data_IF_890515841667
#
_entry.id   IF_890515841667
#
_cell.length_a   1.000
_cell.length_b   1.000
_cell.length_c   1.000
_cell.angle_alpha   90.00
_cell.angle_beta   90.00
_cell.angle_gamma   90.00
#
_symmetry.space_group_name_H-M   'P 1'
#
loop_
_entity.id
_entity.type
_entity.pdbx_description
1 polymer ?
#
# COMPACT_ATOMS: atom_id res chain seq x y z
N UNK A 1 -7.19 4.50 19.77
CA UNK A 1 -6.17 5.15 19.23
C UNK A 1 -5.78 4.56 17.88
N UNK A 2 -6.12 5.42 16.60
CA UNK A 2 -6.38 5.13 15.17
C UNK A 2 -4.92 4.70 14.76
N UNK A 3 -4.61 3.44 15.47
CA UNK A 3 -2.90 3.23 15.01
C UNK A 3 -3.15 2.86 13.68
N UNK A 4 -4.11 2.11 12.63
CA UNK A 4 -3.39 2.60 11.35
C UNK A 4 -3.30 3.52 10.56
N UNK A 5 -3.71 4.45 10.89
CA UNK A 5 -3.41 5.81 9.96
C UNK A 5 -2.14 6.33 10.75
N UNK A 6 -1.60 6.18 11.84
CA UNK A 6 -0.27 6.32 12.22
C UNK A 6 0.61 5.55 11.42
N UNK A 7 0.19 4.64 11.37
CA UNK A 7 1.23 3.91 10.66
C UNK A 7 1.32 4.07 9.25
N UNK A 8 0.39 3.96 8.78
CA UNK A 8 0.55 4.60 6.65
C UNK A 8 0.58 6.19 6.96
N UNK A 9 0.82 6.82 7.68
CA UNK A 9 0.93 8.14 7.98
C UNK A 9 3.08 8.02 8.01
N UNK A 10 3.51 7.51 8.49
CA UNK A 10 4.75 6.73 8.61
C UNK A 10 5.14 5.83 7.13
N UNK A 11 4.69 5.08 7.11
CA UNK A 11 4.56 4.55 5.33
C UNK A 11 4.95 6.01 4.47
N UNK A 12 4.25 6.86 4.27
CA UNK A 12 4.36 7.79 3.82
C UNK A 12 5.56 8.49 3.71
N UNK A 13 5.30 9.41 5.21
CA UNK A 13 6.92 10.14 5.38
C UNK A 13 7.91 9.43 4.72
N UNK A 14 8.15 8.08 5.24
CA UNK A 14 9.61 7.12 4.44
C UNK A 14 9.23 7.62 3.06
N UNK A 15 8.23 7.23 2.09
CA UNK A 15 7.90 7.06 0.64
C UNK A 15 8.80 8.85 0.10
N UNK A 16 8.20 9.69 0.96
CA UNK A 16 8.77 10.85 0.43
C UNK A 16 9.52 11.16 0.62
N UNK A 17 10.57 10.49 2.09
CA UNK A 17 12.32 10.39 1.45
C UNK A 17 12.71 9.67 0.89
N UNK A 18 12.19 8.90 0.30
CA UNK A 18 12.72 8.08 -0.67
C UNK A 18 12.47 8.24 -2.15
N UNK A 19 11.52 9.63 -2.12
CA UNK A 19 10.74 10.24 -3.56
C UNK A 19 12.00 10.21 -4.19
N UNK A 20 13.66 11.02 -3.92
CA UNK A 20 14.27 11.57 -5.15
C UNK A 20 14.95 10.36 -5.25
N UNK A 21 14.99 9.34 -5.08
CA UNK A 21 15.66 8.06 -5.62
C UNK A 21 14.08 7.46 -7.01
N UNK A 22 13.13 7.74 -7.19
CA UNK A 22 11.52 7.63 -7.90
C UNK A 22 11.87 8.23 -9.24
N UNK A 23 12.41 7.98 -10.64
CA UNK A 23 13.00 8.36 -11.63
C UNK A 23 11.54 8.39 -12.62
N UNK A 24 10.88 7.20 -12.93
CA UNK A 24 9.65 7.02 -13.37
C UNK A 24 8.88 8.05 -13.43
N UNK A 25 8.12 8.92 -14.49
CA UNK A 25 7.41 10.11 -14.23
C UNK A 25 6.06 9.25 -13.92
N UNK A 26 5.56 7.78 -14.21
CA UNK A 26 4.65 7.52 -13.57
C UNK A 26 4.52 6.70 -12.64
N UNK A 27 5.65 6.28 -12.10
CA UNK A 27 5.93 6.09 -10.51
C UNK A 27 6.23 7.44 -9.87
N UNK A 28 6.56 8.60 -10.14
CA UNK A 28 6.22 9.38 -9.42
C UNK A 28 4.47 10.27 -9.64
N UNK A 29 3.86 10.11 -10.68
CA UNK A 29 2.19 10.42 -10.67
C UNK A 29 1.45 9.62 -9.73
N UNK A 30 1.99 8.14 -9.36
CA UNK A 30 1.30 7.38 -8.33
C UNK A 30 1.63 7.63 -7.17
N UNK A 31 2.88 7.91 -6.65
CA UNK A 31 2.89 8.33 -5.08
C UNK A 31 2.74 9.40 -4.76
N UNK A 32 2.88 10.51 -5.61
CA UNK A 32 1.73 11.88 -5.82
C UNK A 32 0.40 11.66 -5.14
N UNK A 33 -0.29 10.45 -5.94
CA UNK A 33 -1.63 9.78 -6.28
C UNK A 33 -1.59 9.35 -4.58
N UNK A 34 -1.19 8.92 -4.26
CA UNK A 34 -0.89 7.88 -3.06
C UNK A 34 -0.98 8.98 -1.36
N UNK A 35 -0.35 10.15 -2.07
CA UNK A 35 -0.08 11.54 -0.38
C UNK A 35 -1.54 11.98 -0.65
N UNK A 36 -1.65 12.52 -1.87
CA UNK A 36 -3.18 12.79 -1.85
C UNK A 36 -4.56 12.18 -1.66
N UNK A 37 -4.00 10.72 -2.16
CA UNK A 37 -5.49 9.98 -1.00
C UNK A 37 -5.08 9.85 0.31
N UNK A 38 -4.19 9.26 1.00
CA UNK A 38 -4.15 10.08 2.31
C UNK A 38 -4.11 10.95 3.00
N UNK A 39 -3.43 12.14 2.65
CA UNK A 39 -4.41 13.19 2.79
C UNK A 39 -5.79 14.16 3.08
N UNK A 40 -6.57 13.46 2.22
CA UNK A 40 -7.98 13.51 1.64
C UNK A 40 -8.61 12.42 2.87
N UNK A 41 -8.05 11.57 3.72
CA UNK A 41 -8.81 10.79 5.01
C UNK A 41 -8.52 11.26 5.43
N UNK A 42 -7.88 12.47 5.96
CA UNK A 42 -8.53 13.38 7.39
C UNK A 42 -9.11 14.60 7.58
N UNK A 43 -9.46 14.20 6.30
CA UNK A 43 -11.10 15.29 6.19
C UNK A 43 -11.79 14.70 6.91
N UNK A 44 -12.51 14.77 8.05
CA UNK A 44 -14.22 14.81 8.26
C UNK A 44 -15.18 14.43 7.16
N UNK A 45 -14.91 13.82 6.20
CA UNK A 45 -15.89 13.94 5.23
C UNK A 45 -15.76 12.60 4.63
N UNK A 46 -17.17 12.05 4.74
CA UNK A 46 -17.73 10.87 4.47
C UNK A 46 -16.82 10.32 2.53
N UNK A 47 -17.45 11.55 1.86
CA UNK A 47 -17.45 11.37 0.38
C UNK A 47 -15.62 11.56 0.27
N UNK A 48 -15.51 12.41 0.94
CA UNK A 48 -13.48 12.76 0.44
C UNK A 48 -12.86 11.38 1.13
N UNK A 49 -13.46 11.01 2.41
CA UNK A 49 -12.67 9.36 2.61
C UNK A 49 -13.35 8.31 1.76
N UNK A 50 -13.96 8.21 0.81
CA UNK A 50 -14.45 7.26 -0.34
C UNK A 50 -13.59 7.37 -1.29
N UNK A 51 -13.83 8.70 -1.81
CA UNK A 51 -12.70 8.59 -3.11
C UNK A 51 -11.37 8.20 -3.21
N UNK A 52 -10.66 8.64 -1.31
CA UNK A 52 -9.04 8.56 -1.04
C UNK A 52 -9.40 6.87 -1.34
N UNK A 53 -10.05 6.31 -0.44
CA UNK A 53 -9.64 4.96 -0.32
C UNK A 53 -10.25 4.18 -1.96
N UNK A 54 -10.86 4.65 -2.98
CA UNK A 54 -10.89 4.15 -4.29
C UNK A 54 -9.88 4.69 -5.27
N UNK A 55 -9.48 5.69 -4.84
CA UNK A 55 -7.96 6.51 -5.48
C UNK A 55 -6.77 5.20 -4.97
N UNK A 56 -7.15 5.15 -4.06
CA UNK A 56 -5.61 4.20 -3.20
C UNK A 56 -6.15 3.00 -4.11
N UNK A 57 -7.27 2.14 -3.69
CA UNK A 57 -7.39 1.41 -5.05
C UNK A 57 -6.86 0.83 -6.68
N UNK A 58 -7.22 2.53 -7.51
CA UNK A 58 -6.90 2.05 -8.47
C UNK A 58 -5.60 2.64 -8.71
N UNK A 59 -4.38 3.24 -7.73
CA UNK A 59 -3.72 3.31 -7.78
C UNK A 59 -2.24 1.94 -7.54
N UNK A 60 -2.88 1.35 -6.27
CA UNK A 60 -2.26 0.14 -6.56
C UNK A 60 -2.67 -0.96 -7.32
N UNK A 61 -3.68 -0.92 -8.08
CA UNK A 61 -3.80 -1.49 -9.63
C UNK A 61 -2.41 -1.42 -10.72
N UNK A 62 -2.74 0.24 -11.10
CA UNK A 62 -2.01 0.42 -11.77
C UNK A 62 0.15 0.50 -11.53
N UNK A 63 0.02 0.44 -10.25
CA UNK A 63 1.52 -0.05 -10.08
C UNK A 63 1.87 -1.66 -10.25
N UNK A 64 0.51 -2.67 -9.85
CA UNK A 64 0.81 -4.08 -9.98
C UNK A 64 1.08 -4.44 -11.68
N UNK A 65 0.29 -3.43 -12.27
CA UNK A 65 0.43 -3.80 -13.64
C UNK A 65 1.40 -3.16 -14.36
N UNK A 66 1.82 -2.29 -13.99
CA UNK A 66 3.00 -1.46 -14.14
C UNK A 66 4.64 -2.62 -14.06
N UNK A 67 4.17 -3.36 -12.67
CA UNK A 67 5.34 -3.79 -12.42
C UNK A 67 5.24 -5.49 -13.00
N UNK A 68 4.07 -5.64 -13.26
CA UNK A 68 3.79 -6.81 -13.89
C UNK A 68 4.53 -6.77 -15.53
N UNK A 69 4.21 -5.76 -16.40
CA UNK A 69 5.21 -5.53 -17.51
C UNK A 69 6.58 -4.98 -17.35
N UNK A 70 7.23 -4.52 -16.11
CA UNK A 70 8.64 -4.28 -16.11
C UNK A 70 9.54 -5.91 -15.21
N UNK A 71 8.34 -7.16 -15.29
CA UNK A 71 8.88 -8.33 -14.81
C UNK A 71 9.23 -8.20 -13.50
N UNK A 72 8.91 -7.27 -12.42
CA UNK A 72 9.12 -7.15 -11.26
C UNK A 72 8.34 -7.71 -10.32
N UNK A 73 8.61 -9.27 -10.19
CA UNK A 73 7.64 -10.06 -9.59
C UNK A 73 7.75 -9.80 -7.82
N UNK A 74 8.72 -9.14 -6.93
CA UNK A 74 8.04 -8.71 -5.58
C UNK A 74 7.18 -7.83 -6.03
N UNK A 75 7.57 -6.24 -6.57
CA UNK A 75 6.67 -5.61 -6.38
C UNK A 75 5.31 -5.76 -6.64
N UNK A 76 5.04 -6.71 -8.23
CA UNK A 76 3.39 -6.86 -8.61
C UNK A 76 3.17 -7.49 -7.04
N UNK A 77 4.00 -8.76 -6.93
CA UNK A 77 2.97 -9.14 -5.55
C UNK A 77 1.98 -8.17 -4.15
N UNK A 78 3.22 -7.51 -4.08
CA UNK A 78 2.87 -6.23 -2.79
C UNK A 78 2.14 -5.41 -3.46
N UNK A 79 1.96 -4.79 -4.77
CA UNK A 79 0.62 -4.33 -5.38
C UNK A 79 -0.27 -4.79 -5.13
N UNK A 80 -0.32 -5.99 -5.94
CA UNK A 80 -1.26 -6.78 -5.56
C UNK A 80 -2.17 -7.13 -4.75
N UNK A 81 -1.32 -7.85 -3.37
CA UNK A 81 -2.01 -7.59 -2.33
C UNK A 81 -3.02 -6.11 -1.65
N UNK A 82 -2.15 -5.23 -2.02
CA UNK A 82 -2.84 -3.93 -1.58
C UNK A 82 -4.22 -3.73 -2.47
N UNK A 83 -4.30 -4.06 -3.79
CA UNK A 83 -5.43 -4.19 -4.20
C UNK A 83 -6.45 -4.87 -3.95
N UNK A 84 -5.73 -6.40 -3.69
CA UNK A 84 -6.99 -7.39 -3.32
C UNK A 84 -7.50 -7.17 -2.02
N UNK A 85 -6.81 -6.63 -1.12
CA UNK A 85 -7.25 -5.81 0.06
C UNK A 85 -8.03 -5.00 -0.01
N UNK A 86 -8.14 -3.40 -1.14
CA UNK A 86 -9.22 -2.78 -1.29
C UNK A 86 -10.31 -3.37 -1.68
N UNK A 87 -10.45 -4.31 -2.73
CA UNK A 87 -11.23 -4.92 -3.40
C UNK A 87 -12.15 -5.76 -2.50
N UNK A 88 -11.78 -6.50 -1.20
CA UNK A 88 -12.26 -7.13 -0.62
C UNK A 88 -12.98 -6.56 0.77
N UNK A 89 -12.66 -5.58 1.21
CA UNK A 89 -13.14 -4.61 1.29
C UNK A 89 -14.79 -3.89 0.72
N UNK A 90 -14.27 -3.08 -0.38
CA UNK A 90 -15.32 -2.83 -1.03
C UNK A 90 -16.65 -3.68 -1.63
N UNK A 91 -16.18 -5.28 -1.97
CA UNK A 91 -17.24 -6.04 -1.82
C UNK A 91 -17.96 -6.64 -0.17
N UNK A 92 -17.44 -5.85 0.91
CA UNK A 92 -18.02 -6.58 2.02
C UNK A 92 -17.50 -8.26 1.89
N UNK A 93 -16.54 -8.48 1.52
CA UNK A 93 -16.17 -10.16 1.56
C UNK A 93 -16.48 -10.45 3.19
N UNK A 94 -17.01 -11.72 3.41
CA UNK A 94 -17.62 -12.30 4.38
C UNK A 94 -15.70 -13.05 4.97
N UNK A 95 -14.69 -13.48 3.98
CA UNK A 95 -13.07 -13.78 4.20
C UNK A 95 -12.24 -13.00 4.56
N UNK A 96 -12.86 -11.35 4.46
CA UNK A 96 -11.68 -10.60 4.06
C UNK A 96 -10.97 -10.72 5.79
N UNK A 97 -11.29 -10.96 6.64
CA UNK A 97 -9.91 -11.30 7.71
C UNK A 97 -9.01 -12.11 7.31
N UNK A 98 -9.37 -13.26 6.97
CA UNK A 98 -8.35 -14.58 6.14
C UNK A 98 -7.14 -13.72 5.08
N UNK A 99 -7.95 -12.79 4.53
CA UNK A 99 -7.10 -11.50 3.80
C UNK A 99 -5.82 -10.91 4.40
N UNK A 100 -6.60 -10.51 5.75
CA UNK A 100 -5.33 -10.02 6.26
C UNK A 100 -4.53 -10.79 6.52
N UNK A 101 -4.61 -11.80 6.48
CA UNK A 101 -3.48 -12.88 7.58
C UNK A 101 -2.04 -13.14 6.39
N UNK A 102 -2.32 -13.23 5.29
CA UNK A 102 -2.16 -12.90 3.85
C UNK A 102 -0.97 -12.04 3.68
N UNK A 103 -1.86 -10.57 4.61
CA UNK A 103 -0.94 -9.48 4.15
C UNK A 103 0.92 -9.75 4.79
N UNK A 104 0.99 -10.86 5.10
CA UNK A 104 2.16 -11.23 5.50
C UNK A 104 3.23 -11.53 4.71
N UNK A 105 2.65 -11.76 3.78
CA UNK A 105 3.19 -12.63 1.85
C UNK A 105 3.57 -11.28 2.18
N UNK A 106 3.18 -9.64 1.45
CA UNK A 106 3.63 -8.94 0.70
C UNK A 106 5.32 -8.22 1.76
N UNK A 107 4.47 -8.29 2.88
CA UNK A 107 5.34 -7.53 4.24
C UNK A 107 7.23 -8.15 3.94
N UNK A 108 7.03 -9.95 3.93
CA UNK A 108 8.05 -10.91 3.63
C UNK A 108 9.24 -10.18 2.43
N UNK A 109 7.93 -10.29 0.88
CA UNK A 109 8.30 -9.44 -0.13
C UNK A 109 9.08 -8.27 -0.60
N UNK A 110 8.23 -7.37 0.69
CA UNK A 110 9.17 -6.03 1.01
C UNK A 110 10.59 -6.26 2.05
N UNK A 111 10.81 -7.01 2.69
CA UNK A 111 11.99 -7.45 2.75
C UNK A 111 13.01 -8.06 2.08
N UNK A 112 12.72 -9.16 1.40
CA UNK A 112 13.75 -9.49 -0.09
C UNK A 112 13.54 -8.27 -0.66
N UNK A 113 12.67 -6.92 -1.31
CA UNK A 113 13.33 -5.98 -2.00
C UNK A 113 14.37 -5.13 -1.47
N UNK A 114 14.38 -4.90 -0.45
CA UNK A 114 15.43 -4.00 0.07
C UNK A 114 16.97 -4.90 0.65
N UNK A 115 16.48 -5.95 0.36
CA UNK A 115 18.05 -6.75 0.35
C UNK A 115 18.53 -6.46 -1.38
N UNK A 116 17.34 -6.77 -2.24
CA UNK A 116 17.80 -6.53 -3.62
C UNK A 116 17.74 -4.86 -3.68
N UNK A 117 17.79 -3.83 -2.83
CA UNK A 117 16.98 -2.26 -3.40
C UNK A 117 17.90 -1.86 -4.89
N UNK A 118 19.16 -2.33 -5.43
CA UNK A 118 19.86 -2.02 -6.08
C UNK A 118 18.88 -1.68 -7.31
N UNK A 119 18.22 -3.19 -7.44
CA UNK A 119 17.16 -3.21 -8.89
C UNK A 119 16.02 -2.79 -8.32
N UNK A 120 15.73 -2.09 -7.56
CA UNK A 120 14.03 -2.12 -6.77
C UNK A 120 14.02 -0.63 -6.58
N UNK A 121 15.16 0.27 -6.30
CA UNK A 121 15.26 1.79 -5.95
C UNK A 121 14.45 2.76 -6.41
N UNK A 122 13.57 2.28 -7.65
CA UNK A 122 12.94 3.40 -8.38
C UNK A 122 11.31 3.07 -7.43
N UNK A 123 11.00 1.99 -6.95
CA UNK A 123 10.22 1.55 -6.93
C UNK A 123 9.74 1.50 -5.19
N UNK A 124 11.21 1.67 -4.76
CA UNK A 124 10.89 1.67 -3.20
C UNK A 124 9.62 2.42 -2.21
N UNK A 125 9.63 4.04 -2.91
CA UNK A 125 9.22 4.95 -2.55
C UNK A 125 7.58 4.82 -1.88
N UNK A 126 7.07 3.73 -2.94
CA UNK A 126 5.75 3.45 -3.66
C UNK A 126 5.31 2.19 -2.69
N UNK A 127 6.55 1.35 -2.93
CA UNK A 127 6.31 -0.12 -2.07
C UNK A 127 6.45 0.03 -0.55
N UNK A 128 7.03 0.95 -0.02
CA UNK A 128 7.15 1.29 1.38
C UNK A 128 5.47 1.88 2.18
N UNK A 129 4.63 2.93 1.22
CA UNK A 129 3.24 2.84 1.63
C UNK A 129 2.65 1.95 1.46
N UNK A 130 2.36 0.70 0.97
CA UNK A 130 1.50 -0.35 0.23
C UNK A 130 1.84 -1.43 1.51
N UNK A 131 3.02 -1.68 1.49
CA UNK A 131 3.66 -2.43 2.89
C UNK A 131 3.18 -1.75 4.16
N UNK A 132 3.37 -0.55 4.14
CA UNK A 132 2.81 -0.01 5.94
C UNK A 132 0.82 0.33 5.81
N UNK A 133 0.31 -0.10 4.76
CA UNK A 133 -1.19 -0.12 4.55
C UNK A 133 -1.08 -1.72 5.34
N UNK A 134 -0.42 -2.54 4.25
CA UNK A 134 -0.88 -3.88 4.65
C UNK A 134 -0.35 -4.36 6.30
N UNK A 135 0.67 -4.11 6.86
CA UNK A 135 1.29 -3.99 8.01
C UNK A 135 0.17 -3.61 9.19
N UNK A 136 -0.47 -2.00 8.34
CA UNK A 136 -1.49 -1.92 9.92
C UNK A 136 -2.87 -2.75 9.48
N UNK A 137 -3.38 -3.43 8.57
CA UNK A 137 -4.16 -4.58 8.28
C UNK A 137 -4.17 -5.00 9.03
N UNK A 138 -2.63 -6.26 8.95
CA UNK A 138 -2.26 -6.90 9.68
C UNK A 138 -2.38 -6.81 11.01
N UNK A 139 -2.00 -5.48 11.57
CA UNK A 139 -2.09 -5.42 13.21
C UNK A 139 -3.57 -5.20 13.61
N UNK A 140 -4.29 -4.68 12.98
CA UNK A 140 -5.95 -4.74 13.28
C UNK A 140 -6.52 -5.84 13.20
N UNK A 141 -5.92 -7.04 12.49
CA UNK A 141 -5.98 -8.51 12.81
C UNK A 141 -6.07 -8.75 14.25
N UNK A 142 -4.90 -8.65 14.28
CA UNK A 142 -4.08 -9.08 15.88
C UNK A 142 -4.87 -8.97 17.01
N UNK A 143 -5.56 -7.25 17.05
CA UNK A 143 -6.15 -6.67 18.29
C UNK A 143 -7.27 -7.37 17.87
N UNK A 144 -8.02 -7.94 17.30
CA UNK A 144 -8.85 -8.50 17.43
C UNK A 144 -9.14 -10.14 17.84
N UNK A 145 -7.80 -10.35 17.45
CA UNK A 145 -7.92 -12.06 18.35
C UNK A 145 -7.19 -12.11 19.60
N UNK A 146 -6.52 -10.61 20.04
CA UNK A 146 -5.83 -10.44 21.63
C UNK A 146 -6.62 -10.42 22.56
N UNK A 147 -7.82 -9.63 21.97
CA UNK A 147 -8.53 -9.18 23.42
C UNK A 147 -10.02 -9.71 22.90
#
# INVERSE_FOLDING_TARGET
>A
MNYGKIIIGIGILIGILLFKKTKPKILVGILVGLIISFALSFIENQLLTNISFISFGILSLIFSIYSGIKRKWLNLIIGFFAFVSFFSKLMHYPYANVLKLLMIIPIVCFGLTFIKKEKFKNELSILTVFVAYELSEFIKLTEHWIN
#
